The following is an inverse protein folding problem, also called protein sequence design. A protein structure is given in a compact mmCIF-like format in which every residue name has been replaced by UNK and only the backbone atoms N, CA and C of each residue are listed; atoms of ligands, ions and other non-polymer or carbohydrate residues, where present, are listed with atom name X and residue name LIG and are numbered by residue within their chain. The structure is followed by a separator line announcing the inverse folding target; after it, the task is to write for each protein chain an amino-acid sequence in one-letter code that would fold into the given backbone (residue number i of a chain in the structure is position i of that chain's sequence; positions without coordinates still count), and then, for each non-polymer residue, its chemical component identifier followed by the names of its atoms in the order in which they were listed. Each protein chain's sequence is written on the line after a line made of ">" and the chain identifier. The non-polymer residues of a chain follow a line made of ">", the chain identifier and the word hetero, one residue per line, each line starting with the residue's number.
data_IF_762940098030
#
_entry.id   IF_762940098030
#
_cell.length_a   1.000
_cell.length_b   1.000
_cell.length_c   1.000
_cell.angle_alpha   90.00
_cell.angle_beta   90.00
_cell.angle_gamma   90.00
#
_symmetry.space_group_name_H-M   'P 1'
#
loop_
_entity.id
_entity.type
_entity.pdbx_description
1 polymer ?
#
# COMPACT_ATOMS: atom_id res chain seq x y z
N UNK A 1 -63.48 -50.63 15.81
CA UNK A 1 -62.91 -50.19 14.43
C UNK A 1 -61.96 -48.95 14.82
N UNK A 2 -60.80 -49.25 14.67
CA UNK A 2 -59.44 -47.46 14.79
C UNK A 2 -59.04 -47.68 13.50
N UNK A 3 -59.36 -46.23 13.30
CA UNK A 3 -58.88 -45.64 11.60
C UNK A 3 -57.24 -45.51 12.13
N UNK A 4 -56.74 -46.03 11.25
CA UNK A 4 -55.27 -45.58 11.54
C UNK A 4 -54.98 -44.66 10.46
N UNK A 5 -54.48 -43.54 11.10
CA UNK A 5 -53.73 -42.44 10.27
C UNK A 5 -52.46 -42.26 9.44
N UNK A 6 -52.51 -42.74 7.87
CA UNK A 6 -51.24 -42.71 7.64
C UNK A 6 -50.78 -40.86 7.29
N UNK A 7 -49.96 -40.99 7.83
CA UNK A 7 -48.85 -39.76 7.90
C UNK A 7 -48.28 -39.57 6.81
N UNK A 8 -48.34 -39.38 5.53
CA UNK A 8 -47.46 -39.40 4.62
C UNK A 8 -46.48 -38.06 5.18
N UNK A 9 -45.02 -38.66 5.33
CA UNK A 9 -44.26 -37.68 4.94
C UNK A 9 -43.70 -37.58 3.94
N UNK A 10 -44.22 -36.12 3.45
CA UNK A 10 -43.85 -35.75 2.41
C UNK A 10 -42.13 -35.11 2.47
N UNK A 11 -41.29 -35.79 1.65
CA UNK A 11 -40.12 -35.60 1.65
C UNK A 11 -40.06 -34.52 0.99
N UNK A 12 -39.91 -33.34 1.33
CA UNK A 12 -39.46 -32.02 0.67
C UNK A 12 -37.85 -32.69 -0.15
N UNK A 13 -38.02 -32.67 -0.92
CA UNK A 13 -36.70 -33.23 -2.06
C UNK A 13 -36.41 -31.80 -2.68
N UNK A 14 -35.36 -31.20 -1.80
CA UNK A 14 -34.73 -29.94 -1.86
C UNK A 14 -33.76 -30.55 -3.50
N UNK A 15 -33.70 -29.91 -4.29
CA UNK A 15 -32.49 -30.08 -5.11
C UNK A 15 -31.22 -29.98 -4.57
N UNK A 16 -30.84 -31.00 -5.09
CA UNK A 16 -29.00 -31.33 -4.26
C UNK A 16 -28.25 -30.79 -5.30
N UNK A 17 -27.22 -29.87 -5.37
CA UNK A 17 -25.72 -29.59 -6.96
C UNK A 17 -25.06 -30.14 -6.04
N UNK A 18 -24.67 -31.16 -6.97
CA UNK A 18 -23.09 -31.40 -6.03
C UNK A 18 -22.29 -31.58 -7.21
N UNK A 19 -21.30 -30.41 -7.01
CA UNK A 19 -20.13 -30.47 -7.59
C UNK A 19 -18.82 -31.09 -7.62
N UNK A 20 -18.78 -32.28 -9.31
CA UNK A 20 -18.24 -32.99 -9.45
C UNK A 20 -16.24 -31.62 -9.53
N UNK A 21 -16.30 -31.24 -9.96
CA UNK A 21 -15.58 -29.75 -10.25
C UNK A 21 -15.71 -28.08 -9.34
N UNK A 22 -15.08 -28.19 -8.48
CA UNK A 22 -15.87 -26.38 -7.88
C UNK A 22 -14.54 -25.96 -8.03
N UNK A 23 -13.49 -26.27 -8.61
CA UNK A 23 -12.25 -25.29 -9.20
C UNK A 23 -10.97 -25.66 -10.01
N UNK A 24 -10.83 -24.59 -11.00
CA UNK A 24 -10.35 -24.84 -11.65
C UNK A 24 -8.60 -24.29 -12.09
N UNK A 25 -7.72 -25.19 -12.15
CA UNK A 25 -6.28 -24.64 -12.26
C UNK A 25 -5.82 -24.67 -14.15
N UNK A 26 -6.11 -23.23 -14.18
CA UNK A 26 -4.74 -23.20 -15.96
C UNK A 26 -3.36 -23.46 -15.86
N UNK A 27 -3.01 -23.70 -14.74
CA UNK A 27 -1.59 -23.84 -14.35
C UNK A 27 -0.82 -22.50 -15.03
N UNK A 28 0.51 -22.83 -15.55
CA UNK A 28 1.42 -21.57 -15.92
C UNK A 28 0.85 -21.42 -17.60
N UNK A 29 0.66 -20.23 -17.90
CA UNK A 29 0.31 -19.82 -19.31
C UNK A 29 0.87 -18.56 -19.59
N UNK A 30 1.11 -18.73 -21.14
CA UNK A 30 1.67 -17.20 -21.46
C UNK A 30 0.49 -16.61 -21.89
N UNK A 31 0.57 -15.14 -21.43
CA UNK A 31 0.30 -14.27 -21.97
C UNK A 31 -0.29 -14.23 -23.13
N UNK A 32 0.27 -14.14 -24.24
CA UNK A 32 0.02 -14.02 -25.68
C UNK A 32 -0.15 -15.36 -26.15
N UNK A 33 -0.80 -15.84 -25.62
CA UNK A 33 -1.58 -17.56 -25.87
C UNK A 33 -3.01 -17.02 -25.81
N UNK A 34 -3.24 -16.31 -25.86
CA UNK A 34 -4.47 -16.04 -25.99
C UNK A 34 -5.57 -16.50 -25.09
N UNK A 35 -6.88 -16.39 -25.10
CA UNK A 35 -8.29 -16.80 -23.86
C UNK A 35 -7.97 -18.39 -24.19
N UNK A 36 -8.56 -18.71 -22.90
CA UNK A 36 -8.16 -20.16 -22.42
C UNK A 36 -9.62 -20.72 -21.57
N UNK A 37 -9.65 -21.45 -22.17
CA UNK A 37 -11.35 -22.35 -21.85
C UNK A 37 -11.08 -23.38 -20.58
N UNK A 38 -11.83 -23.56 -19.69
CA UNK A 38 -12.40 -24.29 -18.75
C UNK A 38 -13.54 -24.39 -18.52
N UNK A 39 -13.89 -25.50 -17.58
CA UNK A 39 -15.02 -26.04 -17.29
C UNK A 39 -15.25 -26.65 -15.65
N UNK A 40 -16.39 -26.34 -15.48
CA UNK A 40 -16.75 -27.19 -14.07
C UNK A 40 -18.01 -27.94 -14.41
N UNK A 41 -18.06 -28.64 -13.99
CA UNK A 41 -19.18 -29.86 -13.64
C UNK A 41 -19.82 -30.45 -12.48
N UNK A 42 -21.33 -30.45 -12.72
CA UNK A 42 -22.15 -30.72 -11.57
C UNK A 42 -22.91 -31.68 -11.58
N UNK A 43 -23.38 -32.60 -11.00
CA UNK A 43 -24.99 -33.37 -11.06
C UNK A 43 -26.27 -33.23 -10.04
N UNK A 44 -27.29 -32.93 -10.78
CA UNK A 44 -28.25 -33.10 -10.09
C UNK A 44 -28.90 -33.48 -9.18
N UNK A 45 -28.54 -33.82 -7.66
CA UNK A 45 -28.73 -35.61 -6.95
C UNK A 45 -29.93 -35.30 -6.14
N UNK A 46 -31.15 -33.83 -6.40
CA UNK A 46 -32.20 -33.80 -6.32
C UNK A 46 -33.37 -34.93 -6.90
N UNK A 47 -34.34 -34.69 -6.40
CA UNK A 47 -35.40 -35.27 -7.23
C UNK A 47 -36.50 -34.47 -8.31
N UNK A 48 -35.47 -32.89 -8.20
CA UNK A 48 -36.34 -32.26 -8.88
C UNK A 48 -35.66 -31.49 -10.12
N UNK A 49 -36.05 -31.08 -10.75
CA UNK A 49 -35.22 -30.78 -12.50
C UNK A 49 -34.73 -29.24 -11.39
N UNK A 50 -33.20 -29.06 -11.76
CA UNK A 50 -32.68 -28.07 -11.46
C UNK A 50 -32.33 -26.88 -12.78
N UNK A 51 -32.45 -25.65 -12.40
CA UNK A 51 -32.00 -24.39 -13.64
C UNK A 51 -31.11 -23.55 -12.79
N UNK A 52 -30.25 -23.59 -13.88
CA UNK A 52 -29.26 -22.27 -13.41
C UNK A 52 -29.92 -21.07 -13.93
N UNK A 53 -29.59 -19.81 -13.09
CA UNK A 53 -29.88 -18.66 -13.50
C UNK A 53 -28.56 -18.00 -13.98
N UNK A 54 -27.85 -18.19 -13.43
CA UNK A 54 -26.73 -17.19 -13.82
C UNK A 54 -25.41 -17.58 -13.11
N UNK A 55 -24.33 -17.80 -14.06
CA UNK A 55 -22.89 -17.98 -14.05
C UNK A 55 -22.22 -16.71 -13.98
N UNK A 56 -21.91 -15.89 -13.24
CA UNK A 56 -21.50 -14.59 -13.46
C UNK A 56 -19.95 -14.36 -12.72
N UNK A 57 -19.02 -14.34 -13.09
CA UNK A 57 -17.31 -14.12 -13.12
C UNK A 57 -17.53 -12.64 -12.59
N UNK A 58 -16.32 -12.48 -11.43
CA UNK A 58 -15.72 -11.72 -10.68
C UNK A 58 -15.09 -11.01 -11.27
N UNK A 59 -14.36 -10.80 -12.45
CA UNK A 59 -13.92 -9.79 -13.56
C UNK A 59 -14.18 -10.28 -14.87
N UNK A 60 -14.04 -8.92 -15.43
CA UNK A 60 -13.86 -9.00 -17.22
C UNK A 60 -12.90 -9.58 -17.84
N UNK A 61 -12.23 -10.23 -17.58
CA UNK A 61 -11.37 -11.04 -17.64
C UNK A 61 -12.13 -12.70 -17.86
N UNK A 62 -13.06 -12.63 -17.65
CA UNK A 62 -13.92 -14.20 -17.86
C UNK A 62 -14.94 -13.77 -18.26
N UNK A 63 -15.43 -14.74 -19.39
CA UNK A 63 -17.01 -14.80 -19.57
C UNK A 63 -17.38 -16.51 -19.58
N UNK A 64 -18.56 -16.64 -18.66
CA UNK A 64 -18.88 -17.83 -18.78
C UNK A 64 -20.36 -18.28 -19.46
N UNK A 65 -20.69 -19.38 -19.95
CA UNK A 65 -21.40 -19.93 -20.42
C UNK A 65 -22.20 -21.11 -19.16
N UNK A 66 -23.32 -21.35 -18.98
CA UNK A 66 -24.09 -22.35 -18.90
C UNK A 66 -25.11 -23.00 -19.59
N UNK A 67 -25.79 -24.21 -19.16
CA UNK A 67 -27.15 -24.60 -19.83
C UNK A 67 -28.73 -23.79 -18.82
N UNK A 68 -29.34 -23.49 -20.09
CA UNK A 68 -30.46 -22.88 -20.35
C UNK A 68 -31.30 -24.03 -19.89
N UNK A 69 -31.62 -24.95 -20.36
CA UNK A 69 -32.39 -25.99 -20.13
C UNK A 69 -32.25 -26.17 -18.87
N UNK A 70 -33.54 -26.70 -17.83
CA UNK A 70 -33.60 -27.41 -16.60
C UNK A 70 -32.87 -28.96 -16.74
N UNK A 71 -31.66 -28.86 -15.58
CA UNK A 71 -30.97 -30.24 -15.44
C UNK A 71 -31.70 -31.45 -14.97
N UNK A 72 -32.04 -32.60 -15.04
CA UNK A 72 -32.88 -33.56 -14.45
C UNK A 72 -32.15 -34.02 -13.82
N UNK A 73 -32.68 -34.64 -12.66
CA UNK A 73 -32.27 -35.65 -11.55
C UNK A 73 -31.34 -37.14 -12.34
N UNK A 74 -30.10 -36.56 -11.80
CA UNK A 74 -29.26 -37.58 -11.95
C UNK A 74 -28.51 -37.11 -13.44
N UNK A 75 -28.51 -36.03 -13.86
CA UNK A 75 -28.06 -35.86 -15.16
C UNK A 75 -26.91 -34.94 -14.59
N UNK A 76 -25.72 -34.77 -15.72
CA UNK A 76 -24.54 -33.72 -15.57
C UNK A 76 -24.69 -32.66 -16.62
N UNK A 77 -24.70 -31.32 -15.90
CA UNK A 77 -24.75 -30.15 -16.42
C UNK A 77 -23.17 -29.49 -16.74
N UNK A 78 -22.66 -28.88 -17.61
CA UNK A 78 -21.22 -28.21 -17.39
C UNK A 78 -21.76 -26.92 -17.89
N UNK A 79 -20.51 -25.91 -16.51
CA UNK A 79 -20.15 -24.36 -16.97
C UNK A 79 -19.14 -24.67 -17.48
N UNK A 80 -18.95 -23.64 -18.75
CA UNK A 80 -17.58 -23.13 -19.37
C UNK A 80 -17.36 -22.01 -19.54
N UNK A 81 -16.21 -21.88 -19.30
CA UNK A 81 -15.90 -20.73 -18.97
C UNK A 81 -14.19 -20.14 -20.04
N UNK A 82 -14.15 -19.18 -20.25
CA UNK A 82 -12.95 -18.31 -20.75
C UNK A 82 -12.33 -17.85 -20.29
N UNK A 83 -11.03 -17.70 -19.91
CA UNK A 83 -10.45 -16.64 -19.22
C UNK A 83 -9.25 -15.70 -20.31
N UNK A 84 -9.09 -14.88 -20.45
CA UNK A 84 -8.12 -13.67 -21.22
C UNK A 84 -7.31 -13.66 -20.50
N UNK A 85 -6.03 -13.71 -20.52
CA UNK A 85 -4.35 -13.48 -20.03
C UNK A 85 -4.05 -11.96 -20.51
N UNK A 86 -4.65 -11.48 -21.48
CA UNK A 86 -4.17 -10.22 -22.41
C UNK A 86 -4.00 -9.20 -21.08
N UNK A 87 -2.52 -8.63 -20.62
CA UNK A 87 -2.86 -7.48 -19.65
C UNK A 87 -2.54 -7.96 -18.35
N UNK A 88 -2.26 -9.54 -18.37
CA UNK A 88 -2.54 -9.26 -16.83
C UNK A 88 -1.53 -10.50 -16.65
N UNK A 89 -0.21 -10.00 -16.08
CA UNK A 89 0.99 -10.36 -15.57
C UNK A 89 0.75 -11.30 -14.52
N UNK A 90 0.99 -12.39 -13.90
CA UNK A 90 1.16 -12.68 -12.66
C UNK A 90 -0.15 -13.73 -12.37
N UNK A 91 0.12 -14.18 -11.09
CA UNK A 91 -0.94 -15.23 -10.16
C UNK A 91 -2.24 -14.29 -10.36
N UNK A 92 -3.57 -15.52 -10.60
CA UNK A 92 -5.13 -14.89 -10.16
C UNK A 92 -5.34 -15.94 -9.41
N UNK A 93 -6.36 -15.63 -8.80
CA UNK A 93 -7.41 -16.79 -7.88
C UNK A 93 -8.93 -15.28 -8.46
N UNK A 94 -9.64 -16.16 -9.22
CA UNK A 94 -10.82 -15.28 -9.45
C UNK A 94 -11.97 -16.42 -9.07
N UNK A 95 -13.29 -15.83 -9.29
CA UNK A 95 -14.50 -16.96 -8.98
C UNK A 95 -15.76 -16.46 -9.87
N UNK A 96 -16.63 -17.65 -10.46
CA UNK A 96 -17.49 -17.61 -10.89
C UNK A 96 -18.60 -18.05 -10.18
N UNK A 97 -19.42 -16.94 -9.91
CA UNK A 97 -20.63 -17.17 -8.82
C UNK A 97 -21.74 -17.36 -9.61
N UNK A 98 -22.19 -18.84 -9.03
CA UNK A 98 -23.60 -19.48 -9.52
C UNK A 98 -24.69 -19.59 -9.01
N UNK A 99 -25.68 -18.79 -9.70
CA UNK A 99 -27.25 -18.84 -9.00
C UNK A 99 -28.26 -19.93 -9.01
N UNK A 100 -29.05 -20.73 -8.81
CA UNK A 100 -29.77 -21.51 -9.42
C UNK A 100 -31.19 -21.22 -8.96
N UNK A 101 -32.11 -21.61 -9.86
CA UNK A 101 -33.61 -21.14 -9.52
C UNK A 101 -34.57 -21.15 -8.22
N UNK A 102 -33.74 -22.68 -7.44
CA UNK A 102 -34.27 -22.79 -6.39
C UNK A 102 -33.99 -21.88 -5.03
N UNK A 103 -32.70 -20.91 -5.16
CA UNK A 103 -31.86 -19.56 -3.95
C UNK A 103 -31.12 -20.46 -3.85
N UNK A 104 -30.04 -22.17 -4.72
CA UNK A 104 -28.60 -21.99 -3.85
C UNK A 104 -27.75 -21.68 -4.68
N UNK A 105 -26.72 -21.32 -4.52
CA UNK A 105 -25.73 -20.56 -4.89
C UNK A 105 -24.38 -21.08 -4.25
N UNK A 106 -23.69 -20.96 -5.44
CA UNK A 106 -21.92 -21.76 -5.88
C UNK A 106 -20.97 -21.08 -6.41
N UNK A 107 -20.06 -21.22 -5.90
CA UNK A 107 -19.05 -20.78 -7.09
C UNK A 107 -17.79 -21.12 -7.29
N UNK A 108 -17.35 -21.35 -8.56
CA UNK A 108 -16.50 -21.87 -9.14
C UNK A 108 -14.98 -21.23 -8.74
N UNK A 109 -14.01 -21.30 -8.80
CA UNK A 109 -12.42 -20.92 -8.31
C UNK A 109 -12.10 -21.21 -9.66
N UNK A 110 -11.15 -20.05 -10.19
CA UNK A 110 -10.44 -20.25 -11.12
C UNK A 110 -9.16 -19.67 -10.67
N UNK A 111 -7.97 -20.35 -11.55
CA UNK A 111 -7.02 -19.88 -11.04
C UNK A 111 -5.70 -20.33 -11.94
N UNK A 112 -4.43 -19.80 -11.61
CA UNK A 112 -3.77 -19.54 -12.48
C UNK A 112 -2.46 -18.86 -12.51
N UNK A 113 -1.27 -18.96 -13.21
CA UNK A 113 -0.45 -17.85 -13.65
C UNK A 113 0.35 -17.54 -15.13
N UNK A 114 0.37 -16.26 -14.74
CA UNK A 114 0.33 -15.18 -16.80
C UNK A 114 1.76 -15.30 -16.56
N UNK A 115 3.03 -15.43 -17.46
CA UNK A 115 3.79 -15.52 -18.47
C UNK A 115 3.74 -14.01 -18.98
N UNK A 116 3.65 -13.07 -18.45
CA UNK A 116 3.78 -11.70 -18.83
C UNK A 116 4.51 -11.29 -20.26
N UNK A 117 4.04 -10.47 -20.71
CA UNK A 117 5.35 -9.87 -22.48
C UNK A 117 5.69 -8.46 -21.87
N UNK A 118 6.94 -8.51 -23.02
CA UNK A 118 7.51 -7.26 -22.37
C UNK A 118 6.72 -5.97 -22.32
N UNK A 119 5.94 -5.90 -22.91
CA UNK A 119 5.32 -4.66 -22.87
C UNK A 119 3.90 -4.62 -21.93
N UNK A 120 3.45 -5.58 -21.36
CA UNK A 120 2.69 -6.00 -19.73
C UNK A 120 3.42 -5.79 -18.95
N UNK A 121 4.74 -6.46 -18.79
CA UNK A 121 5.85 -6.09 -17.89
C UNK A 121 6.40 -4.62 -17.51
N UNK A 122 6.80 -4.39 -18.58
CA UNK A 122 6.89 -2.59 -18.25
C UNK A 122 5.72 -1.96 -17.79
N UNK A 123 4.93 -1.98 -18.26
CA UNK A 123 3.59 -1.62 -17.73
C UNK A 123 3.14 -1.83 -16.14
N UNK A 124 3.37 -2.86 -15.61
CA UNK A 124 2.79 -3.36 -14.67
C UNK A 124 4.02 -3.72 -13.30
N UNK A 125 5.17 -3.87 -13.84
CA UNK A 125 6.56 -3.55 -13.09
C UNK A 125 7.84 -3.01 -13.77
N UNK A 126 7.70 -1.61 -13.84
CA UNK A 126 8.44 -0.62 -14.72
C UNK A 126 10.28 -0.74 -14.75
N UNK A 127 10.29 -1.38 -12.98
CA UNK A 127 11.72 -1.14 -12.63
C UNK A 127 12.39 -2.34 -12.78
N UNK A 128 13.35 -2.25 -13.77
CA UNK A 128 13.52 -3.60 -13.65
C UNK A 128 15.08 -3.94 -12.51
N UNK A 129 15.00 -5.07 -12.02
CA UNK A 129 15.88 -5.71 -10.52
C UNK A 129 16.78 -6.91 -11.11
N UNK A 130 16.83 -7.37 -12.15
CA UNK A 130 17.56 -8.14 -12.69
C UNK A 130 16.64 -9.12 -13.07
N UNK A 131 16.50 -10.54 -11.70
CA UNK A 131 15.58 -11.75 -12.31
C UNK A 131 14.44 -11.29 -11.38
N UNK A 132 14.18 -9.75 -11.11
CA UNK A 132 12.77 -9.70 -10.61
C UNK A 132 12.74 -8.31 -11.56
N UNK A 133 11.47 -8.05 -11.72
CA UNK A 133 10.42 -6.30 -12.12
C UNK A 133 10.16 -6.21 -10.71
N UNK A 134 9.90 -4.90 -10.34
CA UNK A 134 9.15 -4.17 -9.36
C UNK A 134 7.89 -3.00 -9.94
N UNK A 135 6.89 -3.10 -9.17
CA UNK A 135 6.33 -2.47 -9.64
C UNK A 135 6.45 -0.68 -9.41
N UNK A 136 7.13 -0.81 -8.42
CA UNK A 136 8.28 0.46 -8.34
C UNK A 136 9.19 0.88 -7.36
N UNK A 137 10.18 1.73 -7.77
CA UNK A 137 11.18 2.51 -6.98
C UNK A 137 11.09 3.29 -5.87
N UNK A 138 10.61 3.90 -5.79
CA UNK A 138 10.02 5.43 -4.61
C UNK A 138 8.29 4.59 -4.05
N UNK A 139 8.08 4.89 -3.03
CA UNK A 139 7.03 4.93 -2.81
C UNK A 139 6.71 5.92 -1.88
N UNK A 140 5.76 6.51 -2.48
CA UNK A 140 5.07 7.72 -1.66
C UNK A 140 4.76 7.85 -0.26
N UNK A 141 5.14 7.53 0.75
CA UNK A 141 3.84 7.31 2.44
C UNK A 141 3.30 8.67 2.32
N UNK A 142 3.77 9.72 1.96
CA UNK A 142 2.76 10.82 2.02
C UNK A 142 2.93 11.19 3.65
N UNK A 143 2.22 12.22 4.52
CA UNK A 143 1.85 12.46 5.52
C UNK A 143 1.18 11.29 6.32
N UNK A 144 2.15 10.81 7.68
CA UNK A 144 2.53 9.52 8.72
C UNK A 144 1.90 10.67 9.71
N UNK A 145 1.27 10.20 10.32
CA UNK A 145 0.68 11.11 11.86
C UNK A 145 1.57 9.96 12.92
N UNK A 146 2.27 10.66 13.31
CA UNK A 146 2.60 10.06 15.05
C UNK A 146 2.03 8.84 15.60
N UNK A 147 2.79 8.07 15.80
CA UNK A 147 1.46 6.86 16.63
C UNK A 147 0.54 5.57 15.85
N UNK A 148 1.06 6.10 14.79
CA UNK A 148 0.22 5.26 13.64
C UNK A 148 1.21 4.13 12.74
N UNK A 149 1.16 3.23 12.14
CA UNK A 149 1.68 2.15 11.25
C UNK A 149 0.83 1.70 10.23
N UNK A 150 1.54 3.10 9.21
CA UNK A 150 0.80 2.99 7.82
C UNK A 150 2.20 1.93 7.27
N UNK A 151 1.28 1.26 6.15
CA UNK A 151 1.53 0.17 5.51
C UNK A 151 1.88 0.40 4.28
N UNK A 152 2.87 0.38 3.52
CA UNK A 152 3.37 0.27 2.18
C UNK A 152 3.41 -1.37 1.18
N UNK A 153 3.44 -1.09 0.34
CA UNK A 153 3.68 -2.54 -0.51
C UNK A 153 4.17 -1.72 -1.97
N UNK A 154 5.07 -3.21 -2.29
CA UNK A 154 5.86 -2.89 -3.12
C UNK A 154 5.95 -4.80 -3.84
N UNK A 155 5.40 -4.92 -5.45
CA UNK A 155 5.07 -6.40 -6.06
C UNK A 155 7.06 -6.51 -6.42
N UNK A 156 7.49 -7.56 -6.30
CA UNK A 156 7.99 -8.41 -7.62
C UNK A 156 8.13 -9.48 -7.92
N UNK A 157 8.13 -9.05 -9.42
CA UNK A 157 7.68 -10.35 -10.50
C UNK A 157 9.18 -11.12 -11.15
N UNK A 158 8.76 -12.21 -11.03
CA UNK A 158 9.80 -13.31 -11.04
C UNK A 158 10.20 -13.09 -12.76
N UNK A 159 11.16 -12.77 -13.47
CA UNK A 159 11.38 -12.76 -15.10
C UNK A 159 11.95 -13.51 -15.00
N UNK A 160 12.38 -15.20 -14.75
CA UNK A 160 13.06 -16.22 -15.10
C UNK A 160 12.38 -17.42 -15.39
N UNK A 161 12.96 -17.78 -15.90
CA UNK A 161 11.76 -19.40 -16.14
C UNK A 161 12.07 -20.27 -15.47
N UNK A 162 12.86 -19.94 -13.68
CA UNK A 162 13.67 -20.76 -12.90
C UNK A 162 13.01 -19.58 -11.98
N UNK A 163 13.04 -20.67 -10.63
CA UNK A 163 12.72 -20.10 -9.72
C UNK A 163 13.26 -19.24 -8.56
N UNK A 164 13.03 -17.84 -8.18
CA UNK A 164 13.99 -16.91 -7.63
C UNK A 164 13.68 -16.66 -5.83
N UNK A 165 14.93 -17.17 -5.07
CA UNK A 165 14.59 -16.48 -3.84
C UNK A 165 14.70 -15.12 -3.67
N UNK A 166 13.99 -14.36 -2.75
CA UNK A 166 13.46 -13.23 -2.41
C UNK A 166 13.99 -12.90 -1.27
N UNK A 167 14.82 -12.15 -0.70
CA UNK A 167 14.83 -11.00 0.88
C UNK A 167 14.83 -9.83 0.46
N UNK A 168 14.37 -9.18 1.59
CA UNK A 168 14.45 -7.64 1.46
C UNK A 168 15.15 -7.25 3.78
N UNK A 169 15.76 -6.13 3.08
CA UNK A 169 16.34 -5.47 5.00
C UNK A 169 16.30 -4.34 4.41
N UNK A 170 16.19 -3.27 5.27
CA UNK A 170 16.30 -2.18 5.86
C UNK A 170 17.07 -2.03 7.36
N UNK A 171 17.95 -0.62 7.53
CA UNK A 171 18.58 -0.63 9.10
C UNK A 171 17.73 0.15 9.54
N UNK A 172 16.42 0.66 8.99
CA UNK A 172 15.69 1.08 10.38
C UNK A 172 14.77 0.37 10.79
N UNK A 173 15.09 0.49 12.69
CA UNK A 173 14.43 -0.78 13.27
C UNK A 173 12.65 -0.40 13.14
N UNK A 174 12.34 1.03 13.01
CA UNK A 174 11.23 0.61 13.05
C UNK A 174 10.31 0.71 11.92
N UNK A 175 10.72 0.22 10.73
CA UNK A 175 10.27 -0.86 9.35
C UNK A 175 10.59 -2.39 9.55
N UNK A 176 9.05 -2.70 9.46
CA UNK A 176 9.33 -3.67 9.58
C UNK A 176 8.72 -4.47 8.29
N UNK A 177 9.19 -5.38 7.54
CA UNK A 177 9.41 -6.21 6.40
C UNK A 177 8.82 -7.14 6.50
N UNK A 178 8.04 -7.93 5.90
CA UNK A 178 6.94 -8.89 5.42
C UNK A 178 7.31 -9.43 3.61
N UNK A 179 7.52 -10.18 3.61
CA UNK A 179 7.42 -10.93 2.28
C UNK A 179 5.87 -11.93 2.28
N UNK A 180 5.17 -11.83 1.40
CA UNK A 180 4.00 -13.14 0.77
C UNK A 180 4.87 -13.99 0.76
N UNK A 181 5.69 -14.42 0.05
CA UNK A 181 6.82 -15.51 0.14
C UNK A 181 8.33 -15.36 -0.13
N UNK A 182 9.16 -16.08 0.19
CA UNK A 182 10.12 -16.27 -0.09
C UNK A 182 10.87 -16.48 -1.10
N UNK A 183 9.71 -17.34 -1.85
CA UNK A 183 10.48 -18.26 -3.53
C UNK A 183 9.24 -17.61 -4.57
N UNK A 184 9.96 -16.86 -5.41
CA UNK A 184 8.80 -17.20 -6.32
C UNK A 184 9.53 -18.00 -7.67
N UNK A 185 7.90 -18.87 -8.27
CA UNK A 185 8.21 -19.66 -8.98
C UNK A 185 8.05 -18.61 -10.62
N UNK A 186 8.26 -19.43 -11.62
CA UNK A 186 8.57 -18.38 -13.08
C UNK A 186 7.03 -17.37 -13.36
N UNK A 187 7.19 -16.30 -13.44
CA UNK A 187 5.62 -15.41 -13.59
C UNK A 187 4.97 -14.84 -11.90
N UNK A 188 5.47 -15.59 -11.17
CA UNK A 188 5.06 -15.71 -9.86
C UNK A 188 5.44 -13.94 -9.04
N UNK A 189 4.72 -13.30 -8.49
CA UNK A 189 4.69 -12.68 -7.48
C UNK A 189 4.99 -12.31 -6.23
N UNK A 190 5.43 -11.85 -5.91
CA UNK A 190 6.74 -11.96 -4.50
C UNK A 190 5.76 -10.53 -3.87
N UNK A 191 5.15 -10.26 -3.15
CA UNK A 191 4.54 -8.84 -2.58
C UNK A 191 5.66 -8.24 -1.18
N UNK A 192 6.23 -7.85 -1.05
CA UNK A 192 6.75 -6.94 0.00
C UNK A 192 6.12 -6.10 0.73
N UNK A 193 5.22 -6.40 1.74
CA UNK A 193 5.26 -5.63 2.74
C UNK A 193 5.71 -5.08 3.60
N UNK A 194 5.59 -3.89 3.77
CA UNK A 194 6.13 -2.88 5.03
C UNK A 194 5.91 -2.03 6.23
N UNK A 195 6.01 -2.32 7.36
CA UNK A 195 4.82 -1.65 8.20
C UNK A 195 5.51 -0.30 8.63
N UNK A 196 5.79 0.77 8.87
CA UNK A 196 6.25 1.58 9.36
C UNK A 196 5.77 2.20 10.74
N UNK A 197 6.26 1.45 11.66
CA UNK A 197 6.15 2.26 13.25
C UNK A 197 6.63 3.38 13.72
N UNK A 198 5.89 4.76 13.34
CA UNK A 198 5.89 6.18 13.32
C UNK A 198 6.32 6.77 15.22
N UNK A 199 5.69 5.89 15.96
CA UNK A 199 6.12 5.76 17.37
C UNK A 199 7.17 5.24 17.70
N UNK A 200 7.87 3.86 17.35
CA UNK A 200 9.04 3.79 17.68
C UNK A 200 10.18 4.59 16.59
N UNK A 201 10.12 5.14 15.75
CA UNK A 201 10.59 5.78 14.78
C UNK A 201 10.79 7.15 15.67
N UNK A 202 9.93 7.93 16.42
CA UNK A 202 10.14 8.60 17.53
C UNK A 202 10.43 10.20 17.15
N UNK A 203 10.54 10.71 15.53
CA UNK A 203 10.57 12.32 15.38
C UNK A 203 9.83 12.22 14.35
N UNK A 204 9.18 13.77 14.34
CA UNK A 204 8.70 14.06 13.26
C UNK A 204 9.48 14.71 12.38
N UNK A 205 9.09 14.71 10.89
CA UNK A 205 9.67 15.40 9.72
C UNK A 205 9.88 14.49 8.53
N UNK A 206 10.62 15.15 7.36
CA UNK A 206 11.11 14.30 6.36
C UNK A 206 11.16 12.57 7.10
N UNK A 207 10.86 11.72 5.87
CA UNK A 207 11.48 10.66 5.79
C UNK A 207 12.14 10.07 4.56
N UNK A 208 13.10 9.09 4.22
CA UNK A 208 13.61 8.52 3.32
C UNK A 208 14.19 7.64 3.57
N UNK A 209 13.52 6.29 3.45
CA UNK A 209 14.21 5.06 3.74
C UNK A 209 14.78 4.26 2.70
N UNK A 210 15.66 3.48 2.65
CA UNK A 210 15.98 3.36 1.53
C UNK A 210 16.14 1.11 2.23
N UNK A 211 15.42 0.81 1.03
CA UNK A 211 15.24 -0.54 1.33
C UNK A 211 15.42 -1.66 0.31
N UNK A 212 16.12 -2.29 0.62
CA UNK A 212 16.98 -3.65 -0.21
C UNK A 212 16.41 -4.68 -0.42
N UNK A 213 15.94 -4.80 -1.92
CA UNK A 213 15.50 -6.23 -2.08
C UNK A 213 16.48 -6.83 -2.93
N UNK A 214 16.36 -8.22 -2.20
CA UNK A 214 17.58 -9.17 -3.03
C UNK A 214 17.20 -10.50 -3.21
N UNK A 215 17.35 -10.72 -4.78
CA UNK A 215 16.96 -12.26 -4.99
C UNK A 215 17.99 -12.97 -5.07
N UNK A 216 18.08 -14.21 -4.98
CA UNK A 216 19.07 -15.54 -4.76
C UNK A 216 20.27 -15.23 -3.94
N UNK A 217 19.79 -14.53 -2.48
CA UNK A 217 20.74 -14.23 -1.63
C UNK A 217 21.58 -15.95 -1.31
N UNK A 218 22.97 -15.48 -1.24
CA UNK A 218 23.72 -16.62 -0.83
C UNK A 218 24.47 -17.52 -2.13
N UNK A 219 24.09 -16.96 -3.61
CA UNK A 219 24.51 -17.90 -4.44
C UNK A 219 25.52 -16.65 -5.37
N UNK A 220 26.16 -17.02 -6.20
CA UNK A 220 26.48 -16.11 -7.45
C UNK A 220 25.65 -15.40 -8.27
N UNK A 221 24.54 -15.87 -8.34
CA UNK A 221 23.35 -15.22 -8.88
C UNK A 221 22.91 -14.08 -8.41
N UNK A 222 23.38 -13.92 -7.13
CA UNK A 222 22.35 -12.91 -6.09
C UNK A 222 22.54 -11.46 -6.70
N UNK A 223 21.37 -10.68 -6.71
CA UNK A 223 21.47 -8.92 -7.28
C UNK A 223 21.05 -8.59 -6.08
N UNK A 224 20.71 -7.08 -5.83
CA UNK A 224 20.27 -6.55 -4.90
C UNK A 224 19.87 -5.35 -5.76
N UNK A 225 18.81 -4.84 -5.41
CA UNK A 225 17.92 -3.70 -6.29
C UNK A 225 17.73 -2.75 -4.84
N UNK A 226 17.90 -1.58 -4.51
CA UNK A 226 17.43 -0.39 -3.64
C UNK A 226 15.95 0.16 -4.04
N UNK A 227 15.22 0.33 -2.97
CA UNK A 227 13.38 1.10 -3.21
C UNK A 227 14.09 2.06 -2.09
N UNK A 228 13.35 3.16 -2.43
CA UNK A 228 13.32 4.27 -1.94
C UNK A 228 11.62 4.61 -1.14
N UNK A 229 11.37 4.52 0.82
CA UNK A 229 10.04 5.10 1.17
C UNK A 229 10.54 5.87 1.62
N UNK A 230 9.24 7.17 0.86
CA UNK A 230 9.52 8.98 0.93
C UNK A 230 8.43 9.48 1.55
N UNK A 231 8.16 10.54 2.28
CA UNK A 231 7.47 10.71 3.32
C UNK A 231 7.48 12.07 4.14
N UNK A 232 6.70 12.09 5.39
CA UNK A 232 6.92 12.81 6.16
C UNK A 232 6.62 12.04 7.67
N UNK A 233 6.78 12.42 8.32
CA UNK A 233 5.66 11.91 10.03
C UNK A 233 5.65 13.29 10.40
N UNK A 234 4.50 13.45 11.17
CA UNK A 234 3.55 14.16 11.52
C UNK A 234 3.01 14.85 13.06
N UNK A 235 3.58 15.92 14.09
CA UNK A 235 3.31 15.17 15.12
C UNK A 235 1.89 15.14 15.03
N UNK A 236 1.06 14.75 16.37
CA UNK A 236 -0.47 15.06 16.34
C UNK A 236 -0.62 15.79 17.87
N UNK A 237 -1.87 16.44 17.91
CA UNK A 237 -2.34 17.42 19.05
C UNK A 237 -2.64 16.22 20.16
N UNK A 238 -2.10 16.42 21.21
CA UNK A 238 -3.02 15.61 22.42
C UNK A 238 -3.75 16.55 22.70
N UNK A 239 -4.64 15.45 23.53
CA UNK A 239 -5.60 15.45 24.33
C UNK A 239 -5.42 16.01 25.76
N UNK A 240 -5.11 17.44 26.07
CA UNK A 240 -4.73 17.46 27.79
C UNK A 240 -6.20 18.32 28.78
N UNK A 241 -5.91 17.68 29.82
CA UNK A 241 -7.17 18.48 30.72
C UNK A 241 -6.43 20.12 30.94
N UNK A 242 -7.98 21.01 31.10
CA UNK A 242 -7.34 22.16 31.58
C UNK A 242 -6.44 22.42 32.57
N UNK A 243 -6.14 21.75 33.52
CA UNK A 243 -5.21 22.31 34.45
C UNK A 243 -3.91 21.50 33.67
N UNK A 244 -4.36 20.74 32.54
CA UNK A 244 -2.27 20.45 32.49
C UNK A 244 -2.30 21.41 31.09
N UNK A 245 -3.40 21.84 30.61
CA UNK A 245 -3.20 23.34 29.56
C UNK A 245 -2.32 24.15 30.30
N UNK A 246 -2.98 24.52 31.45
CA UNK A 246 -2.42 25.98 31.86
C UNK A 246 -1.24 26.10 32.43
N UNK A 247 -0.28 24.46 32.05
CA UNK A 247 0.80 24.60 32.65
C UNK A 247 1.88 23.60 31.81
N UNK A 248 1.09 23.93 30.03
CA UNK A 248 1.84 23.41 29.49
C UNK A 248 2.65 24.11 28.66
N UNK A 249 3.65 23.75 27.50
CA UNK A 249 4.71 24.60 26.92
C UNK A 249 3.62 25.20 25.66
N UNK A 250 4.81 26.29 25.37
CA UNK A 250 3.57 27.20 24.25
C UNK A 250 4.84 27.51 23.32
N UNK A 251 4.61 27.06 21.82
CA UNK A 251 5.49 26.82 20.86
C UNK A 251 5.20 28.73 20.01
N UNK A 252 5.69 29.83 20.09
CA UNK A 252 5.45 31.03 19.33
C UNK A 252 7.03 30.96 18.44
N UNK A 253 6.96 31.24 17.49
CA UNK A 253 8.02 31.21 16.49
C UNK A 253 7.95 32.77 16.28
N UNK A 254 8.55 33.82 15.89
CA UNK A 254 9.35 35.29 16.22
C UNK A 254 10.05 35.26 15.55
N UNK A 255 10.02 36.35 14.34
CA UNK A 255 8.84 36.65 13.44
C UNK A 255 8.40 35.54 12.82
N UNK A 256 6.54 35.09 12.82
CA UNK A 256 5.99 34.37 11.98
C UNK A 256 6.22 34.33 10.46
N UNK A 257 6.85 35.62 10.28
CA UNK A 257 7.61 35.74 8.89
C UNK A 257 8.85 36.49 8.63
N UNK A 258 9.67 36.20 8.29
CA UNK A 258 11.09 36.34 7.86
C UNK A 258 11.35 37.12 6.46
N UNK A 259 11.30 38.23 6.12
CA UNK A 259 11.80 38.83 4.83
C UNK A 259 12.48 39.24 4.86
N UNK A 260 13.83 38.40 3.34
CA UNK A 260 14.93 38.28 3.30
C UNK A 260 15.09 39.65 2.49
N UNK A 261 14.64 40.40 1.24
CA UNK A 261 14.24 41.20 0.62
C UNK A 261 15.24 40.81 -0.38
N UNK A 262 15.69 41.74 -1.42
CA UNK A 262 16.32 40.70 -2.30
C UNK A 262 18.17 39.92 -2.06
N UNK A 263 18.14 38.88 -1.86
CA UNK A 263 18.71 37.89 -1.90
C UNK A 263 20.20 37.69 -2.90
N UNK A 264 21.26 38.00 -2.64
CA UNK A 264 22.77 38.16 -3.48
C UNK A 264 22.49 35.93 -4.00
N UNK A 265 23.09 35.56 -5.01
CA UNK A 265 23.55 34.94 -5.30
C UNK A 265 24.28 33.56 -4.43
N UNK A 266 25.12 34.41 -3.42
CA UNK A 266 25.72 33.33 -2.27
C UNK A 266 25.35 32.95 -1.30
N UNK A 267 25.42 31.55 -0.79
CA UNK A 267 25.13 31.08 0.46
C UNK A 267 25.09 32.14 1.30
N UNK A 268 23.90 32.20 2.77
CA UNK A 268 23.67 33.43 3.61
C UNK A 268 23.03 32.41 4.84
N UNK A 269 23.36 32.67 5.96
CA UNK A 269 22.94 32.27 7.21
C UNK A 269 21.82 33.33 7.43
N UNK A 270 20.43 32.19 7.48
CA UNK A 270 19.47 32.81 8.24
C UNK A 270 18.65 32.61 9.73
N UNK A 271 18.23 33.23 10.28
CA UNK A 271 17.71 32.66 11.32
C UNK A 271 16.03 33.19 11.58
N UNK A 272 15.65 32.44 12.98
CA UNK A 272 14.26 32.69 13.44
C UNK A 272 15.05 32.78 15.08
N UNK A 273 13.68 33.16 15.62
CA UNK A 273 13.85 32.77 17.55
C UNK A 273 12.52 32.00 17.51
N UNK A 274 12.36 30.85 18.04
CA UNK A 274 10.74 30.15 19.14
C UNK A 274 11.06 30.68 20.40
N UNK A 275 9.82 31.65 20.90
CA UNK A 275 9.79 31.88 22.10
C UNK A 275 8.71 30.89 22.80
N UNK A 276 9.21 30.37 23.89
CA UNK A 276 8.15 29.92 24.88
C UNK A 276 7.55 30.39 25.69
N UNK A 277 6.07 30.92 25.33
CA UNK A 277 5.06 31.20 25.64
C UNK A 277 4.34 30.67 27.03
N UNK A 278 4.70 29.29 27.41
CA UNK A 278 4.11 28.01 27.89
C UNK A 278 4.56 28.25 29.63
N UNK A 279 3.77 27.50 30.79
CA UNK A 279 4.87 27.40 32.02
C UNK A 279 5.74 26.96 31.71
N UNK A 280 5.61 25.75 31.21
CA UNK A 280 6.45 24.41 31.17
C UNK A 280 7.48 24.82 30.12
N UNK A 281 8.82 23.64 30.22
CA UNK A 281 9.55 23.98 29.01
C UNK A 281 9.07 23.47 27.89
N UNK A 282 9.64 24.01 26.70
CA UNK A 282 9.31 23.41 25.55
C UNK A 282 10.12 22.81 25.02
N UNK A 283 9.92 21.95 24.44
CA UNK A 283 11.03 20.41 23.61
C UNK A 283 10.93 20.75 22.17
N UNK A 284 12.03 20.90 21.31
CA UNK A 284 11.60 20.97 19.99
C UNK A 284 12.97 19.72 19.17
N UNK A 285 11.45 19.03 18.85
CA UNK A 285 11.88 17.67 18.32
C UNK A 285 11.95 17.47 17.02
N UNK A 286 12.03 18.92 16.21
CA UNK A 286 12.34 19.01 14.82
C UNK A 286 12.35 20.07 14.20
N UNK A 287 13.51 20.50 13.44
CA UNK A 287 13.53 21.89 12.37
C UNK A 287 13.82 21.74 11.16
N UNK A 288 12.66 21.91 9.89
CA UNK A 288 12.65 21.28 7.94
C UNK A 288 12.52 22.32 7.45
N UNK A 289 12.97 22.04 6.37
CA UNK A 289 12.12 22.68 4.97
C UNK A 289 11.70 21.86 3.66
N UNK A 290 10.97 22.00 3.29
CA UNK A 290 10.53 21.22 2.05
C UNK A 290 11.13 21.30 0.79
N UNK A 291 12.17 22.33 0.68
CA UNK A 291 13.25 23.09 0.16
C UNK A 291 14.54 22.33 0.00
N UNK A 292 15.61 21.99 -0.95
CA UNK A 292 16.96 21.56 -0.70
C UNK A 292 17.54 22.81 -0.98
N UNK A 293 16.84 24.23 -1.22
CA UNK A 293 17.18 25.51 -1.34
C UNK A 293 17.71 25.94 0.69
N UNK A 294 17.19 24.93 1.34
CA UNK A 294 17.29 25.99 3.00
C UNK A 294 17.83 24.82 3.97
N UNK A 295 19.00 24.69 4.51
CA UNK A 295 19.63 23.68 5.45
C UNK A 295 19.56 24.10 6.68
N UNK A 296 18.57 23.36 7.71
CA UNK A 296 18.76 23.89 8.82
C UNK A 296 20.72 23.27 9.35
N UNK A 297 20.85 24.09 10.35
CA UNK A 297 22.34 24.08 10.71
C UNK A 297 22.15 24.01 12.52
N UNK A 298 20.83 24.13 12.95
CA UNK A 298 21.03 23.74 14.21
C UNK A 298 19.54 24.54 14.45
N UNK A 299 19.32 23.87 16.01
CA UNK A 299 17.75 24.21 16.54
C UNK A 299 18.03 24.35 18.31
N UNK A 300 17.35 24.98 19.25
CA UNK A 300 17.94 24.23 20.40
C UNK A 300 16.62 22.87 20.86
N UNK A 301 16.80 22.40 21.50
CA UNK A 301 16.59 21.36 21.78
C UNK A 301 15.79 21.18 22.97
N UNK A 302 15.44 22.25 23.87
CA UNK A 302 14.95 22.62 24.61
C UNK A 302 14.92 24.21 25.41
N UNK A 303 13.80 24.73 25.40
CA UNK A 303 13.76 26.09 25.62
C UNK A 303 13.18 26.21 26.82
N UNK A 304 13.58 26.92 28.09
CA UNK A 304 12.97 27.34 29.29
C UNK A 304 12.00 28.12 28.86
N UNK A 305 10.87 28.34 29.79
CA UNK A 305 9.75 29.23 29.99
C UNK A 305 9.84 30.99 30.29
N UNK A 306 9.00 31.15 29.23
CA UNK A 306 9.54 32.71 28.92
C UNK A 306 11.08 33.20 27.99
N UNK A 307 11.70 32.11 27.70
CA UNK A 307 13.11 31.94 26.90
C UNK A 307 12.81 32.23 25.50
N UNK A 308 13.55 32.64 24.67
CA UNK A 308 14.11 31.77 22.86
C UNK A 308 14.85 31.31 22.75
N UNK A 309 14.47 30.62 21.99
CA UNK A 309 15.60 29.58 21.40
C UNK A 309 15.87 29.83 19.90
N UNK A 310 16.93 30.20 19.41
CA UNK A 310 17.36 30.53 17.99
C UNK A 310 17.55 29.35 16.99
N UNK A 311 16.46 29.34 15.61
CA UNK A 311 17.02 28.40 14.87
C UNK A 311 17.38 28.96 13.92
N UNK A 312 18.97 28.40 13.24
CA UNK A 312 20.34 28.98 12.18
C UNK A 312 19.93 28.00 10.99
N UNK A 313 19.71 28.67 10.04
CA UNK A 313 19.54 27.80 8.91
C UNK A 313 20.51 28.16 7.69
N UNK A 314 21.29 27.72 6.93
CA UNK A 314 21.92 28.23 5.17
C UNK A 314 21.23 28.21 4.38
N UNK A 315 20.74 29.35 3.68
CA UNK A 315 20.09 29.33 2.54
C UNK A 315 20.99 29.70 1.62
N UNK A 316 20.61 28.27 0.36
CA UNK A 316 21.69 28.69 -0.84
C UNK A 316 20.68 29.39 -1.67
N UNK A 317 20.49 30.46 -2.46
CA UNK A 317 19.73 31.08 -3.27
C UNK A 317 20.05 29.96 -4.71
N UNK A 318 20.82 29.81 -5.07
CA UNK A 318 21.23 29.16 -6.53
C UNK A 318 20.17 27.70 -6.57
N UNK A 319 19.88 27.42 -5.84
CA UNK A 319 19.07 26.35 -5.77
C UNK A 319 17.88 26.68 -5.25
N UNK A 320 16.73 27.88 -5.56
CA UNK A 320 16.12 28.69 -5.34
C UNK A 320 15.01 29.12 -7.31
N UNK A 321 14.11 27.94 -7.32
CA UNK A 321 13.39 27.41 -8.67
C UNK A 321 12.93 28.67 -8.91
N UNK A 322 11.97 29.38 -8.25
CA UNK A 322 11.11 30.77 -8.72
C UNK A 322 11.82 31.94 -7.48
N UNK A 323 11.52 33.21 -8.26
CA UNK A 323 11.30 34.54 -7.62
C UNK A 323 10.28 35.19 -8.10
N UNK A 324 9.52 36.16 -7.40
CA UNK A 324 9.86 35.98 -5.57
C UNK A 324 9.35 34.72 -4.86
N UNK A 325 10.39 34.67 -4.21
CA UNK A 325 10.09 33.23 -3.39
C UNK A 325 9.78 33.24 -2.12
N UNK A 326 9.00 31.72 -1.39
CA UNK A 326 8.00 31.39 -0.28
C UNK A 326 8.68 30.30 0.19
N UNK A 327 9.45 30.02 1.15
CA UNK A 327 9.78 29.01 1.68
C UNK A 327 9.44 28.69 2.81
N UNK A 328 8.51 27.48 2.83
CA UNK A 328 8.09 27.30 4.14
C UNK A 328 9.14 26.28 5.17
N UNK A 329 9.49 27.05 6.80
CA UNK A 329 10.13 26.00 7.50
C UNK A 329 9.39 25.57 8.78
N UNK A 330 8.99 24.10 8.51
CA UNK A 330 8.29 23.46 10.10
C UNK A 330 8.93 23.15 11.11
N UNK A 331 8.40 24.15 12.71
CA UNK A 331 8.93 23.66 13.63
C UNK A 331 7.99 22.41 14.34
N UNK A 332 8.12 21.67 14.69
CA UNK A 332 7.98 20.08 15.46
C UNK A 332 8.18 20.56 17.02
N UNK A 333 7.20 20.36 18.02
CA UNK A 333 7.48 20.77 19.23
C UNK A 333 6.53 19.68 20.09
N UNK A 334 7.26 19.60 21.52
CA UNK A 334 5.82 19.34 22.67
C UNK A 334 4.67 20.39 23.14
N UNK A 335 4.68 21.16 22.36
CA UNK A 335 2.89 22.43 22.31
C UNK A 335 1.57 20.79 22.31
N UNK A 336 1.20 20.80 23.20
CA UNK A 336 -0.21 20.08 22.90
C UNK A 336 -0.73 20.75 22.29
N UNK A 337 -1.62 21.64 22.01
CA UNK A 337 -1.99 21.97 21.03
C UNK A 337 -1.92 22.67 19.72
N UNK A 338 -0.65 22.82 19.65
CA UNK A 338 -0.45 23.33 18.11
C UNK A 338 1.22 22.27 18.05
N UNK A 339 1.74 21.15 18.18
CA UNK A 339 2.60 21.02 18.10
C UNK A 339 3.59 20.85 16.41
N UNK A 340 2.78 21.52 15.54
CA UNK A 340 3.32 22.10 14.28
C UNK A 340 3.23 23.59 14.23
N UNK A 341 4.44 24.22 13.99
CA UNK A 341 4.02 25.58 13.55
C UNK A 341 4.79 25.53 12.14
N UNK A 342 4.41 26.63 11.53
CA UNK A 342 4.90 27.30 10.22
C UNK A 342 5.38 28.20 10.60
N UNK A 343 6.99 28.68 10.04
CA UNK A 343 7.42 30.04 9.43
C UNK A 343 7.60 29.99 8.21
N UNK A 344 7.32 31.58 7.32
CA UNK A 344 7.46 31.66 6.12
C UNK A 344 8.63 32.81 5.85
N UNK A 345 9.26 32.37 5.02
CA UNK A 345 10.85 32.63 4.28
C UNK A 345 10.02 33.28 3.32
N UNK A 346 10.51 34.79 2.93
CA UNK A 346 9.88 35.19 1.82
C UNK A 346 10.97 36.19 1.35
N UNK A 347 11.15 36.45 0.07
CA UNK A 347 12.43 37.16 -0.72
C UNK A 347 12.71 37.24 -1.61
N UNK A 348 13.47 37.98 -3.00
CA UNK A 348 13.63 37.70 -4.08
C UNK A 348 15.60 37.61 -4.41
N UNK A 349 15.35 36.22 -5.62
CA UNK A 349 16.64 36.40 -5.98
C UNK A 349 17.27 37.44 -6.88
N UNK A 350 18.38 37.99 -6.85
CA UNK A 350 19.14 38.25 -7.91
C UNK A 350 19.29 37.99 -9.28
#
# INVERSE_FOLDING_TARGET
>A
MVAGVLLAFAASGTAQVVWLESSYDFGLMKEQAGPKKGYARFVNRGAEPVTVLEARPTCGCTEASYPEDPVAPGDTAVIRFTYDPSGRPGRFDKSIKVRFQDGQRAAIKIKGNVLGTPESLEQFYPVDAGALRLSESKLMAGNMMMGKTPSLFVNAYNTLGDSVTVAARCEEKALKLKLSESKAGPGDIVTLAMYFDTKAYGRPGPVSLPVTIVSNPGTPARQSHEIEIVGQVLPVRHAVGAKELEKAPVCAPVPPVVELGVVAPQKRQVEFSVLNEGKSPLEIQNVWSDTPALKVLGFPEKIKKGKTGKVIMELNPAEIARSPFRITVRVASDDPVNPLKEIILTGETE
#
